data_IF_034293108709
#
_entry.id   IF_034293108709
#
_cell.length_a   1.000
_cell.length_b   1.000
_cell.length_c   1.000
_cell.angle_alpha   90.00
_cell.angle_beta   90.00
_cell.angle_gamma   90.00
#
_symmetry.space_group_name_H-M   'P 1'
#
loop_
_entity.id
_entity.type
_entity.pdbx_description
1 polymer ?
#
# COMPACT_ATOMS: atom_id res chain seq x y z
N UNK A 1 1.16 -14.57 -12.74
CA UNK A 1 -0.29 -14.62 -12.61
C UNK A 1 -0.68 -15.08 -11.29
N UNK A 2 -1.08 -16.77 -12.27
CA UNK A 2 -1.68 -17.88 -11.28
C UNK A 2 -0.62 -18.46 -10.37
N UNK A 3 0.54 -17.88 -9.42
CA UNK A 3 1.38 -18.21 -9.03
C UNK A 3 1.16 -17.39 -7.68
N UNK A 4 0.39 -16.06 -8.25
CA UNK A 4 0.63 -14.55 -7.22
C UNK A 4 -1.26 -15.32 -6.91
N UNK A 5 -1.67 -15.74 -7.50
CA UNK A 5 -3.63 -15.59 -7.08
C UNK A 5 -3.06 -16.87 -6.16
N UNK A 6 -2.47 -18.22 -6.34
CA UNK A 6 -2.07 -18.90 -5.38
C UNK A 6 -1.39 -18.79 -3.87
N UNK A 7 -0.37 -17.66 -3.91
CA UNK A 7 -0.01 -17.42 -2.71
C UNK A 7 -0.68 -16.50 -2.17
N UNK A 8 -1.95 -15.32 -2.82
CA UNK A 8 -3.06 -14.49 -1.96
C UNK A 8 -4.25 -15.89 -1.62
N UNK A 9 -4.07 -16.73 -1.78
CA UNK A 9 -5.27 -17.35 -1.95
C UNK A 9 -5.02 -18.17 -0.14
N UNK A 10 -3.22 -19.12 -0.29
CA UNK A 10 -2.42 -18.95 0.42
C UNK A 10 -2.49 -18.19 1.99
N UNK A 11 -1.53 -17.26 1.66
CA UNK A 11 -2.19 -16.04 2.55
C UNK A 11 -3.05 -15.55 3.45
N UNK A 12 -4.31 -15.62 2.34
CA UNK A 12 -5.49 -15.29 2.80
C UNK A 12 -5.85 -16.47 3.91
N UNK A 13 -5.86 -17.91 3.84
CA UNK A 13 -5.90 -18.48 4.65
C UNK A 13 -5.59 -18.67 6.11
N UNK A 14 -4.36 -18.27 5.61
CA UNK A 14 -3.01 -17.76 7.50
C UNK A 14 -4.07 -16.77 7.58
N UNK A 15 -4.31 -15.97 7.45
CA UNK A 15 -4.79 -14.53 7.98
C UNK A 15 -6.30 -14.44 8.31
N UNK A 16 -6.88 -15.56 8.20
CA UNK A 16 -8.12 -16.18 8.42
C UNK A 16 -9.27 -15.26 8.00
N UNK A 17 -8.63 -14.69 6.30
CA UNK A 17 -10.46 -13.62 5.96
C UNK A 17 -8.99 -13.38 4.57
N UNK A 18 -9.70 -12.83 3.86
CA UNK A 18 -9.33 -12.39 2.57
C UNK A 18 -8.35 -11.40 2.82
N UNK A 19 -7.27 -11.53 1.99
CA UNK A 19 -6.28 -10.48 2.07
C UNK A 19 -6.96 -8.90 1.52
N UNK A 20 -6.81 -8.29 2.24
CA UNK A 20 -7.06 -6.92 2.21
C UNK A 20 -6.07 -5.80 1.74
N UNK A 21 -6.11 -4.79 0.67
CA UNK A 21 -5.40 -4.11 0.23
C UNK A 21 -6.30 -2.88 0.24
N UNK A 22 -5.85 -1.61 0.89
CA UNK A 22 -6.59 0.21 0.88
C UNK A 22 -5.64 0.38 -0.28
N UNK A 23 -6.15 1.15 -1.21
CA UNK A 23 -5.83 1.91 -1.83
C UNK A 23 -6.01 3.48 -1.90
N UNK A 24 -5.11 4.32 -1.68
CA UNK A 24 -5.45 5.88 -1.57
C UNK A 24 -4.54 6.64 -2.26
N UNK A 25 -4.99 7.69 -2.58
CA UNK A 25 -4.37 9.10 -3.23
C UNK A 25 -4.54 10.01 -2.27
N UNK A 26 -3.47 10.37 -1.45
CA UNK A 26 -3.86 11.56 -0.17
C UNK A 26 -3.61 12.87 -1.53
N UNK A 27 -3.77 13.97 -1.12
CA UNK A 27 -3.75 15.33 -1.89
C UNK A 27 -4.79 16.07 -2.56
N UNK A 28 -4.45 16.61 -3.56
CA UNK A 28 -5.03 17.35 -4.41
C UNK A 28 -5.03 16.81 -5.85
N UNK A 29 -4.22 16.00 -5.97
CA UNK A 29 -3.61 15.27 -7.41
C UNK A 29 -5.33 14.38 -8.26
N UNK A 30 -5.75 14.72 -9.29
CA UNK A 30 -6.62 14.22 -9.62
C UNK A 30 -6.19 13.15 -10.86
N UNK A 31 -4.83 12.64 -10.95
CA UNK A 31 -4.20 11.78 -11.71
C UNK A 31 -4.51 10.14 -10.85
N UNK A 32 -4.72 9.39 -10.63
CA UNK A 32 -4.97 7.82 -10.51
C UNK A 32 -4.88 6.56 -11.39
N UNK A 33 -3.83 6.86 -12.39
CA UNK A 33 -3.84 6.20 -13.42
C UNK A 33 -3.11 4.77 -13.09
N UNK A 34 -1.37 5.05 -12.19
CA UNK A 34 -1.00 3.78 -10.88
C UNK A 34 -1.75 2.99 -10.60
N UNK A 35 -2.61 4.17 -9.52
CA UNK A 35 -3.37 3.53 -8.36
C UNK A 35 -4.40 2.66 -9.14
N UNK A 36 -5.15 2.91 -9.72
CA UNK A 36 -5.84 2.16 -10.72
C UNK A 36 -5.83 0.77 -10.81
N UNK A 37 -4.71 0.53 -11.98
CA UNK A 37 -3.61 -0.43 -12.30
C UNK A 37 -3.49 -1.22 -11.31
N UNK A 38 -2.67 -1.04 -10.06
CA UNK A 38 -2.62 -1.40 -9.00
C UNK A 38 -3.71 -2.05 -8.52
N UNK A 39 -4.58 -1.16 -8.28
CA UNK A 39 -5.96 -1.65 -7.60
C UNK A 39 -6.59 -2.93 -8.61
N UNK A 40 -6.74 -2.86 -9.92
CA UNK A 40 -7.27 -3.93 -10.68
C UNK A 40 -6.19 -5.27 -10.63
N UNK A 41 -5.07 -4.85 -10.69
CA UNK A 41 -4.58 -6.10 -10.32
C UNK A 41 -4.26 -7.30 -9.24
N UNK A 42 -4.56 -6.18 -8.11
CA UNK A 42 -4.57 -6.93 -6.86
C UNK A 42 -6.22 -7.81 -6.96
N UNK A 43 -7.31 -6.95 -7.66
CA UNK A 43 -8.08 -7.64 -7.60
C UNK A 43 -8.59 -8.99 -8.31
N UNK A 44 -7.75 -8.82 -9.62
CA UNK A 44 -7.12 -10.15 -10.34
C UNK A 44 -6.46 -11.29 -9.84
N UNK A 45 -5.54 -11.06 -8.65
CA UNK A 45 -5.08 -11.62 -7.84
C UNK A 45 -5.87 -12.37 -6.43
N UNK A 46 -7.10 -12.06 -6.14
CA UNK A 46 -8.22 -12.46 -5.42
C UNK A 46 -7.89 -11.71 -3.83
N UNK A 47 -7.55 -10.26 -4.29
CA UNK A 47 -7.44 -9.38 -2.81
C UNK A 47 -9.03 -8.93 -3.20
N UNK A 48 -9.31 -8.64 -1.35
CA UNK A 48 -10.39 -7.90 -1.52
C UNK A 48 -9.55 -6.46 -1.51
N UNK A 49 -10.26 -5.59 -2.41
CA UNK A 49 -9.37 -4.14 -2.41
C UNK A 49 -10.40 -3.23 -2.47
N UNK A 50 -9.75 -2.43 -1.27
CA UNK A 50 -10.97 -0.97 -1.24
C UNK A 50 -10.24 -0.03 -1.43
N UNK A 51 -10.77 0.85 -2.58
CA UNK A 51 -10.00 2.09 -3.60
C UNK A 51 -11.17 3.16 -2.89
N UNK A 52 -10.06 4.18 -2.03
CA UNK A 52 -11.14 5.22 -1.22
C UNK A 52 -10.46 6.34 -1.93
N UNK A 53 -10.17 6.64 -3.71
CA UNK A 53 -10.12 7.23 -4.43
C UNK A 53 -9.50 8.03 -3.95
N UNK A 54 -9.63 9.75 -4.86
CA UNK A 54 -8.23 10.89 -4.74
C UNK A 54 -8.54 11.80 -3.87
N UNK A 55 -7.91 12.54 -3.32
CA UNK A 55 -7.93 13.99 -2.78
C UNK A 55 -8.04 13.69 -1.18
N UNK A 56 -7.82 12.56 -1.02
CA UNK A 56 -8.06 12.07 0.64
C UNK A 56 -6.90 12.41 1.75
N UNK A 57 -7.72 13.06 2.74
CA UNK A 57 -6.61 13.28 3.56
C UNK A 57 -5.83 12.08 4.43
N UNK A 58 -4.63 12.44 5.28
CA UNK A 58 -4.63 11.38 5.78
C UNK A 58 -5.11 10.83 6.83
N UNK A 59 -5.56 11.89 7.43
CA UNK A 59 -6.83 11.07 8.47
C UNK A 59 -8.29 10.00 7.94
N UNK A 60 -8.55 10.46 6.50
CA UNK A 60 -9.32 9.76 6.06
C UNK A 60 -8.76 8.90 5.33
N UNK A 61 -7.78 8.05 5.26
CA UNK A 61 -6.67 7.35 4.77
C UNK A 61 -6.73 6.19 6.20
N UNK A 62 -6.12 6.70 7.17
CA UNK A 62 -5.94 5.67 8.29
C UNK A 62 -7.31 5.30 8.82
N UNK A 63 -8.22 6.04 9.19
CA UNK A 63 -9.65 5.77 9.29
C UNK A 63 -10.20 4.62 8.44
N UNK A 64 -9.81 4.92 7.20
CA UNK A 64 -10.49 3.60 6.46
C UNK A 64 -9.64 2.44 6.56
N UNK A 65 -8.46 2.38 6.90
CA UNK A 65 -7.72 1.25 7.42
C UNK A 65 -7.54 0.50 8.51
N UNK A 66 -8.22 1.03 9.61
CA UNK A 66 -9.19 0.55 10.93
C UNK A 66 -10.32 0.53 10.39
N UNK A 67 -11.52 0.95 9.77
CA UNK A 67 -12.56 0.32 9.34
C UNK A 67 -12.23 -1.07 8.78
N UNK A 68 -12.01 -0.75 8.01
CA UNK A 68 -11.83 -1.97 6.94
C UNK A 68 -10.95 -2.84 7.24
N UNK A 69 -10.26 -2.65 8.76
CA UNK A 69 -9.26 -3.89 9.35
C UNK A 69 -8.07 -4.16 7.74
N UNK A 70 -7.57 -3.13 7.07
CA UNK A 70 -6.90 -3.72 5.97
C UNK A 70 -5.71 -4.56 6.33
N UNK A 71 -4.91 -5.28 5.25
CA UNK A 71 -3.57 -5.21 5.62
C UNK A 71 -2.44 -5.04 5.24
N UNK A 72 -2.74 -4.56 3.97
CA UNK A 72 -2.05 -3.25 3.97
C UNK A 72 -2.49 -2.22 3.23
N UNK A 73 -1.76 -1.04 3.08
CA UNK A 73 -1.97 0.32 2.61
C UNK A 73 -1.21 1.12 1.23
N UNK A 74 -1.63 1.13 0.06
CA UNK A 74 -0.98 1.08 -1.03
C UNK A 74 -1.35 3.07 -0.80
N UNK A 75 -0.30 3.68 -1.48
CA UNK A 75 -0.35 5.68 -1.59
C UNK A 75 -0.06 5.54 -2.67
N UNK A 76 -0.71 6.45 -3.78
CA UNK A 76 -0.23 6.84 -5.19
C UNK A 76 0.54 8.27 -4.64
N UNK A 77 1.61 8.83 -4.98
CA UNK A 77 2.17 10.24 -5.02
C UNK A 77 2.47 10.42 -6.20
N UNK A 78 2.47 11.32 -7.16
CA UNK A 78 2.83 11.94 -7.96
C UNK A 78 4.01 12.81 -7.44
N UNK A 79 4.70 13.77 -6.79
CA UNK A 79 5.24 14.87 -6.74
C UNK A 79 6.08 14.63 -4.91
N UNK A 80 7.27 15.12 -4.59
CA UNK A 80 7.77 15.34 -3.33
C UNK A 80 6.40 16.30 -2.80
N UNK A 81 5.79 17.16 -3.46
CA UNK A 81 4.80 17.68 -2.11
C UNK A 81 3.85 17.20 -1.81
N UNK A 82 3.71 15.89 -1.88
CA UNK A 82 3.25 15.26 -1.06
C UNK A 82 4.00 14.45 0.30
N UNK A 83 5.14 14.67 0.40
CA UNK A 83 5.48 14.59 1.61
C UNK A 83 5.49 14.53 2.86
N UNK A 84 4.98 16.02 2.76
CA UNK A 84 4.38 16.12 4.63
C UNK A 84 2.94 15.49 5.05
N UNK A 85 2.55 14.88 3.78
CA UNK A 85 0.89 14.28 3.93
C UNK A 85 1.67 12.72 4.15
N UNK A 86 2.26 12.29 3.58
CA UNK A 86 2.79 11.00 3.96
C UNK A 86 3.51 10.65 5.63
N UNK A 87 4.14 11.99 5.95
CA UNK A 87 5.19 12.06 7.17
C UNK A 87 3.56 12.02 8.54
N UNK A 88 2.57 12.81 8.34
CA UNK A 88 1.35 13.26 9.24
C UNK A 88 0.53 11.77 8.81
N UNK A 89 0.37 11.16 7.64
CA UNK A 89 -0.28 9.62 7.42
C UNK A 89 0.45 8.99 8.42
N UNK A 90 1.68 8.24 8.62
CA UNK A 90 2.54 7.69 9.06
C UNK A 90 2.51 7.93 10.78
N UNK A 91 2.67 9.19 11.21
CA UNK A 91 2.47 8.93 12.25
C UNK A 91 0.87 8.70 12.72
N UNK A 92 -0.32 9.15 12.35
CA UNK A 92 -1.48 8.75 12.74
C UNK A 92 -1.73 7.08 12.68
N UNK A 93 -1.22 6.86 11.97
CA UNK A 93 -1.08 4.94 11.48
C UNK A 93 -0.74 4.86 12.66
N UNK A 94 0.24 4.96 13.08
CA UNK A 94 1.43 4.53 14.46
C UNK A 94 0.48 4.61 15.78
N UNK A 95 -0.17 5.66 15.54
CA UNK A 95 -1.44 5.99 16.70
C UNK A 95 -2.62 5.40 16.85
N UNK A 96 -3.01 4.75 15.64
CA UNK A 96 -4.17 4.08 15.52
C UNK A 96 -3.97 2.52 15.72
N UNK A 97 -5.48 1.48 15.68
CA UNK A 97 -4.92 0.43 15.71
C UNK A 97 -4.69 -0.01 14.28
N UNK A 98 -4.20 0.48 13.70
CA UNK A 98 -3.26 -0.12 11.94
C UNK A 98 -2.21 -0.12 12.31
N UNK A 99 -1.61 0.23 13.68
CA UNK A 99 -0.27 0.79 13.27
C UNK A 99 0.86 -0.27 12.90
N UNK A 100 0.67 -1.78 12.89
CA UNK A 100 1.25 -3.13 12.65
C UNK A 100 0.87 -2.87 10.70
N UNK A 101 -0.02 -2.06 10.41
CA UNK A 101 -0.02 -2.18 8.69
C UNK A 101 1.10 -1.68 7.67
N UNK A 102 1.31 -2.78 7.43
CA UNK A 102 2.48 -1.81 6.30
C UNK A 102 2.10 -0.86 5.04
N UNK A 103 2.91 -0.02 5.04
CA UNK A 103 2.30 0.93 4.38
C UNK A 103 3.10 0.83 2.74
N UNK A 104 3.19 1.16 1.70
CA UNK A 104 4.03 1.01 -0.16
C UNK A 104 3.18 2.41 -0.76
N UNK A 105 4.40 3.06 -1.21
CA UNK A 105 4.37 3.95 -2.01
C UNK A 105 4.82 3.72 -3.57
N UNK A 106 4.01 4.84 -4.35
CA UNK A 106 4.22 4.59 -5.35
C UNK A 106 3.93 5.80 -6.24
N UNK A 107 4.85 5.67 -7.00
CA UNK A 107 4.68 7.17 -8.16
C UNK A 107 5.83 7.75 -8.62
N UNK A 108 5.48 8.96 -8.54
CA UNK A 108 7.15 9.32 -9.52
C UNK A 108 7.65 10.21 -8.53
N UNK A 109 8.66 9.82 -8.07
CA UNK A 109 9.45 10.17 -6.63
C UNK A 109 10.73 10.49 -6.96
N UNK A 110 11.32 11.48 -6.22
CA UNK A 110 12.85 11.55 -6.64
C UNK A 110 13.39 9.97 -6.13
N UNK A 111 14.75 10.41 -6.10
CA UNK A 111 15.36 9.32 -5.08
C UNK A 111 15.75 9.71 -4.00
N UNK A 112 16.07 10.99 -3.65
CA UNK A 112 15.94 11.51 -2.06
C UNK A 112 14.93 11.54 -1.29
N UNK A 113 13.73 11.59 -2.04
CA UNK A 113 12.32 11.19 -1.30
C UNK A 113 11.96 9.62 -0.92
N UNK A 114 12.41 9.13 -2.20
CA UNK A 114 12.13 7.45 -1.91
C UNK A 114 13.26 7.10 -0.34
N UNK A 115 14.57 7.68 0.03
CA UNK A 115 14.90 7.17 0.97
C UNK A 115 14.46 8.03 2.69
N UNK A 116 13.65 8.76 2.23
CA UNK A 116 13.13 9.71 3.16
C UNK A 116 11.43 8.95 3.60
N UNK A 117 11.30 8.75 2.69
CA UNK A 117 9.98 7.56 3.00
C UNK A 117 10.25 6.19 3.76
N UNK A 118 11.30 5.59 3.43
CA UNK A 118 11.78 4.52 4.04
C UNK A 118 12.58 5.19 5.58
N UNK A 119 12.86 5.56 5.59
CA UNK A 119 12.72 6.52 6.81
C UNK A 119 12.01 7.23 7.64
N UNK A 120 10.73 7.25 7.12
CA UNK A 120 9.59 7.22 7.82
C UNK A 120 8.86 6.08 8.07
N UNK A 121 9.15 5.01 7.77
CA UNK A 121 8.80 3.68 8.30
C UNK A 121 8.22 3.25 7.15
N UNK A 122 7.89 3.69 5.92
CA UNK A 122 7.22 3.14 4.70
C UNK A 122 8.00 1.58 3.92
N UNK A 123 7.57 0.64 4.18
CA UNK A 123 8.00 -0.35 4.08
C UNK A 123 8.29 -0.90 1.91
N UNK A 124 7.97 -0.50 1.49
CA UNK A 124 8.31 -0.42 0.11
C UNK A 124 7.87 1.14 -1.19
N UNK A 125 8.49 1.38 -1.86
CA UNK A 125 8.60 2.60 -2.25
C UNK A 125 8.66 1.74 -3.95
N UNK A 126 8.05 2.40 -4.94
CA UNK A 126 8.20 2.29 -6.53
C UNK A 126 7.83 3.51 -7.34
N UNK A 127 9.08 3.35 -7.94
CA UNK A 127 9.12 4.29 -9.02
C UNK A 127 8.25 4.14 -10.25
N UNK A 128 8.94 4.48 -11.31
CA UNK A 128 8.23 3.91 -12.56
C UNK A 128 9.02 3.29 -13.08
N UNK A 129 10.12 3.15 -12.94
CA UNK A 129 11.98 1.77 -13.00
C UNK A 129 11.16 0.72 -12.49
N UNK A 130 11.08 0.86 -11.34
CA UNK A 130 10.55 -0.03 -10.43
C UNK A 130 9.05 -0.96 -10.63
N UNK A 131 8.08 -0.28 -11.96
CA UNK A 131 6.91 -0.48 -12.00
C UNK A 131 6.23 -1.92 -12.56
N UNK A 132 6.36 -2.53 -11.99
CA UNK A 132 6.43 -4.04 -12.76
C UNK A 132 4.76 -4.38 -12.28
N UNK A 133 3.73 -4.52 -12.28
CA UNK A 133 2.68 -4.99 -11.29
C UNK A 133 3.16 -6.59 -10.71
N UNK A 134 2.92 -7.25 -11.39
CA UNK A 134 3.49 -8.66 -11.12
C UNK A 134 3.95 -8.84 -9.62
N UNK A 135 5.54 -7.86 -9.79
CA UNK A 135 6.54 -8.09 -8.50
C UNK A 135 5.89 -7.47 -7.32
N UNK A 136 5.65 -6.31 -7.91
CA UNK A 136 4.65 -5.50 -6.92
C UNK A 136 3.53 -5.99 -5.96
N UNK A 137 2.87 -6.83 -6.54
CA UNK A 137 1.57 -7.80 -6.07
C UNK A 137 2.48 -8.99 -4.74
N UNK A 138 3.48 -9.24 -5.59
CA UNK A 138 4.32 -10.63 -5.05
C UNK A 138 4.89 -10.00 -3.43
N UNK A 139 5.85 -8.50 -3.64
CA UNK A 139 5.81 -7.81 -2.60
C UNK A 139 5.10 -7.70 -1.58
N UNK A 140 3.49 -7.26 -1.88
CA UNK A 140 2.35 -6.98 -0.87
C UNK A 140 2.41 -8.64 -0.01
N UNK A 141 2.15 -9.31 -1.06
CA UNK A 141 1.83 -10.86 -0.33
C UNK A 141 2.79 -11.11 0.91
N UNK A 142 4.25 -10.95 0.62
CA UNK A 142 5.10 -11.60 1.27
C UNK A 142 5.50 -10.07 2.71
N UNK A 143 4.71 -9.21 2.38
CA UNK A 143 4.64 -7.73 3.68
C UNK A 143 3.61 -8.28 4.46
N UNK A 144 2.92 -9.16 4.19
CA UNK A 144 1.43 -9.54 5.15
C UNK A 144 1.36 -10.93 5.45
N UNK A 145 2.47 -11.55 4.79
CA UNK A 145 2.55 -13.16 5.04
C UNK A 145 2.76 -13.53 6.55
N UNK A 146 1.78 -14.05 7.30
CA UNK A 146 2.57 -14.08 8.76
C UNK A 146 3.40 -15.47 8.76
N UNK A 147 3.64 -16.18 7.74
CA UNK A 147 4.48 -17.51 7.51
C UNK A 147 5.95 -17.11 6.84
N UNK A 148 6.28 -15.76 6.08
CA UNK A 148 7.38 -15.39 5.89
C UNK A 148 8.49 -14.95 6.64
N UNK A 149 9.59 -15.50 6.40
CA UNK A 149 10.66 -15.10 7.36
C UNK A 149 10.91 -13.50 7.19
N UNK A 150 11.15 -13.25 8.35
CA UNK A 150 11.01 -11.41 9.32
C UNK A 150 12.45 -11.16 8.09
N UNK A 151 11.98 -10.07 7.71
CA UNK A 151 13.23 -9.03 6.93
C UNK A 151 14.37 -8.55 8.07
N UNK A 152 15.45 -9.45 7.90
CA UNK A 152 16.54 -8.83 8.96
C UNK A 152 17.63 -7.75 8.87
#
# INVERSE_FOLDING_TARGET
LDEIREDVARVSKSLGRQLKFLVGKPGLDGHSNGAEQIAARARDCGMDITYEGIRLTPSEIVAAAVRDEAHVVGLSILSGSHMPLIADLMEQLRASDAAHVPVVVGGIIPEVDEKALLDMGVARVYTPKDFELNRIMFDIVELVDPDAAPAT
#
